data_IF_614004207550
#
_entry.id   IF_614004207550
#
_cell.length_a   1.000
_cell.length_b   1.000
_cell.length_c   1.000
_cell.angle_alpha   90.00
_cell.angle_beta   90.00
_cell.angle_gamma   90.00
#
_symmetry.space_group_name_H-M   'P 1'
#
loop_
_entity.id
_entity.type
_entity.pdbx_description
1 polymer ?
#
# COMPACT_ATOMS: atom_id res chain seq x y z
N UNK A 1 15.12 21.14 56.84
CA UNK A 1 16.00 20.62 58.46
C UNK A 1 16.16 19.44 58.26
N UNK A 2 17.88 19.56 57.83
CA UNK A 2 19.04 18.84 58.33
C UNK A 2 18.88 17.44 56.81
N UNK A 3 20.02 17.09 56.08
CA UNK A 3 20.79 16.41 56.48
C UNK A 3 21.39 15.20 56.18
N UNK A 4 21.99 14.53 55.41
CA UNK A 4 23.36 14.25 55.22
C UNK A 4 23.50 12.91 54.51
N UNK A 5 24.17 13.05 53.46
CA UNK A 5 25.69 12.69 53.53
C UNK A 5 25.74 10.98 53.14
N UNK A 6 26.86 10.68 52.14
CA UNK A 6 28.08 9.82 51.96
C UNK A 6 28.71 8.46 52.01
N UNK A 7 28.67 7.77 51.39
CA UNK A 7 30.24 8.12 51.11
C UNK A 7 30.48 7.11 49.28
N UNK A 8 31.67 7.19 48.76
CA UNK A 8 32.14 6.48 47.87
C UNK A 8 32.98 5.58 48.55
N UNK A 9 33.62 4.65 47.88
CA UNK A 9 34.28 3.77 47.83
C UNK A 9 34.94 3.82 46.39
N UNK A 10 36.17 4.07 46.19
CA UNK A 10 37.14 3.50 45.23
C UNK A 10 38.03 1.68 45.69
N UNK A 11 37.75 1.29 44.45
CA UNK A 11 39.02 0.14 44.20
C UNK A 11 39.68 0.01 42.93
N UNK A 12 40.54 0.43 42.95
CA UNK A 12 41.45 -0.04 41.48
C UNK A 12 41.97 -1.31 41.54
N UNK A 13 42.08 -2.11 40.65
CA UNK A 13 43.39 -2.85 40.69
C UNK A 13 43.96 -3.38 39.80
N UNK A 14 45.53 -3.10 39.67
CA UNK A 14 45.98 -3.23 38.58
C UNK A 14 46.29 -4.49 37.74
N UNK A 15 47.04 -4.52 36.55
CA UNK A 15 47.30 -5.16 35.76
C UNK A 15 48.54 -6.38 35.94
N UNK A 16 48.26 -7.56 35.10
CA UNK A 16 49.10 -7.89 34.83
C UNK A 16 49.63 -8.18 32.85
N UNK A 17 50.83 -7.54 33.05
CA UNK A 17 51.45 -7.97 31.75
C UNK A 17 51.92 -9.36 31.02
N UNK A 18 51.78 -9.87 29.89
CA UNK A 18 52.60 -11.08 29.06
C UNK A 18 52.44 -10.89 27.89
N UNK A 19 53.68 -10.37 27.55
CA UNK A 19 54.25 -10.43 25.99
C UNK A 19 54.54 -11.88 25.92
N UNK A 20 54.33 -12.38 24.46
CA UNK A 20 54.72 -13.67 23.94
C UNK A 20 54.75 -13.48 22.35
N UNK A 21 55.72 -13.11 21.59
CA UNK A 21 55.85 -13.17 20.59
C UNK A 21 56.27 -14.60 20.05
N UNK A 22 55.61 -14.77 18.55
CA UNK A 22 56.37 -15.49 17.27
C UNK A 22 55.45 -15.75 16.39
N UNK A 23 55.96 -15.31 15.00
CA UNK A 23 54.97 -15.44 13.75
C UNK A 23 54.50 -16.45 12.98
N UNK A 24 53.26 -16.50 12.65
CA UNK A 24 53.00 -17.62 11.23
C UNK A 24 52.45 -17.12 10.49
N UNK A 25 52.23 -16.62 9.12
CA UNK A 25 52.35 -16.07 8.02
C UNK A 25 51.43 -17.18 7.77
N UNK A 26 50.16 -17.24 7.83
CA UNK A 26 49.10 -17.77 6.82
C UNK A 26 48.11 -16.88 6.18
N UNK A 27 48.32 -16.91 5.17
CA UNK A 27 47.08 -16.11 3.89
C UNK A 27 45.71 -16.64 4.43
N UNK A 28 44.90 -16.00 5.12
CA UNK A 28 43.57 -16.26 5.15
C UNK A 28 43.05 -15.38 4.18
N UNK A 29 42.82 -16.41 3.10
CA UNK A 29 41.32 -16.15 1.88
C UNK A 29 40.29 -15.39 2.89
N UNK A 30 40.15 -13.84 2.99
CA UNK A 30 38.57 -13.14 3.49
C UNK A 30 38.01 -13.45 2.46
N UNK A 31 37.43 -14.63 2.20
CA UNK A 31 35.80 -14.46 1.39
C UNK A 31 34.89 -13.46 2.89
N UNK A 32 34.75 -12.09 2.23
CA UNK A 32 33.02 -11.83 3.20
C UNK A 32 32.12 -12.67 3.44
N UNK A 33 32.10 -13.58 4.32
CA UNK A 33 30.72 -13.90 3.92
C UNK A 33 29.99 -12.65 4.36
N UNK A 34 29.14 -12.51 3.43
CA UNK A 34 28.03 -11.52 3.25
C UNK A 34 26.80 -12.49 4.26
N UNK A 35 26.58 -11.51 4.96
CA UNK A 35 25.48 -12.11 6.07
C UNK A 35 24.12 -11.62 5.27
N UNK A 36 23.27 -12.54 5.75
CA UNK A 36 21.88 -13.09 4.98
C UNK A 36 21.38 -12.11 5.58
N UNK A 37 21.53 -11.38 6.59
CA UNK A 37 20.62 -10.15 6.64
C UNK A 37 20.83 -8.92 6.06
N UNK A 38 22.27 -8.40 6.05
CA UNK A 38 22.52 -7.67 4.72
C UNK A 38 21.85 -7.84 3.18
N UNK A 39 21.80 -8.65 2.49
CA UNK A 39 21.39 -9.11 1.62
C UNK A 39 20.29 -9.00 1.87
N UNK A 40 19.34 -9.50 2.91
CA UNK A 40 18.23 -8.99 2.69
C UNK A 40 18.06 -7.32 2.73
N UNK A 41 18.32 -6.79 3.82
CA UNK A 41 18.30 -4.87 3.48
C UNK A 41 18.98 -4.62 2.39
N UNK A 42 19.51 -4.60 1.69
CA UNK A 42 20.13 -4.99 0.42
C UNK A 42 19.08 -4.91 -0.50
N UNK A 43 18.19 -6.12 -0.89
CA UNK A 43 17.02 -6.17 -1.43
C UNK A 43 15.88 -5.16 -1.35
N UNK A 44 15.33 -5.37 -0.29
CA UNK A 44 14.42 -4.29 0.35
C UNK A 44 14.87 -2.46 -0.05
N UNK A 45 16.22 -1.99 0.05
CA UNK A 45 16.61 -0.98 -0.81
C UNK A 45 16.27 -0.41 -1.90
N UNK A 46 16.43 -0.88 -2.95
CA UNK A 46 16.29 -1.22 -4.34
C UNK A 46 14.63 -1.72 -4.91
N UNK A 47 13.55 -1.78 -3.91
CA UNK A 47 12.41 -1.82 -4.66
C UNK A 47 11.73 -0.79 -4.90
N UNK A 48 10.66 -0.64 -5.92
CA UNK A 48 9.82 0.68 -6.17
C UNK A 48 8.25 0.00 -5.40
N UNK A 49 7.87 1.29 -5.38
CA UNK A 49 6.88 1.29 -4.17
C UNK A 49 5.55 1.41 -5.15
N UNK A 50 4.94 0.70 -4.74
CA UNK A 50 3.18 0.46 -5.27
C UNK A 50 2.54 0.71 -4.05
N UNK A 51 1.83 2.10 -4.62
CA UNK A 51 0.97 2.45 -2.78
C UNK A 51 -0.37 2.13 -3.62
N UNK A 52 -0.87 1.76 -2.57
CA UNK A 52 -2.43 1.85 -2.74
C UNK A 52 -3.26 2.45 -1.62
N UNK A 53 -4.35 3.10 -2.43
CA UNK A 53 -4.68 4.42 -1.76
C UNK A 53 -6.08 4.34 -1.95
N UNK A 54 -6.73 3.73 -0.65
CA UNK A 54 -7.88 3.71 -0.82
C UNK A 54 -9.34 3.59 1.00
N UNK A 55 -9.78 2.69 0.10
CA UNK A 55 -11.08 2.58 1.48
C UNK A 55 -11.01 1.25 2.38
N UNK A 56 -11.57 0.86 2.59
CA UNK A 56 -11.86 -0.01 3.70
C UNK A 56 -11.95 -1.60 2.92
N UNK A 57 -12.17 -1.34 1.92
CA UNK A 57 -11.53 -2.44 0.46
C UNK A 57 -10.17 -2.73 0.11
N UNK A 58 -9.68 -1.59 0.50
CA UNK A 58 -8.01 -1.77 0.25
C UNK A 58 -7.53 -2.02 1.62
N UNK A 59 -8.05 -1.77 3.05
CA UNK A 59 -7.12 -1.64 3.99
C UNK A 59 -7.70 -3.57 4.84
N UNK A 60 -8.48 -4.17 4.04
CA UNK A 60 -8.70 -5.66 4.39
C UNK A 60 -10.06 -5.60 5.35
N UNK A 61 -10.74 -4.97 5.89
CA UNK A 61 -11.48 -4.85 6.96
C UNK A 61 -12.10 -5.62 7.30
N UNK A 62 -11.99 -6.27 8.58
CA UNK A 62 -12.52 -7.51 9.23
C UNK A 62 -11.51 -8.32 9.13
N UNK A 63 -10.26 -8.54 7.85
CA UNK A 63 -9.56 -9.46 7.82
C UNK A 63 -8.17 -9.25 8.64
N UNK A 64 -7.39 -10.25 8.66
CA UNK A 64 -5.99 -10.33 8.32
C UNK A 64 -4.91 -8.85 7.98
N UNK A 65 -4.31 -8.33 8.03
CA UNK A 65 -3.47 -7.09 6.77
C UNK A 65 -3.20 -8.24 5.73
N UNK A 66 -2.94 -9.57 6.01
CA UNK A 66 -2.31 -10.04 4.88
C UNK A 66 -3.04 -11.21 4.07
N UNK A 67 -4.48 -10.61 4.52
CA UNK A 67 -5.65 -11.52 3.71
C UNK A 67 -5.99 -10.53 2.93
N UNK A 68 -6.01 -8.67 3.04
CA UNK A 68 -6.28 -7.68 2.19
C UNK A 68 -5.59 -8.32 0.99
N UNK A 69 -6.37 -7.82 -0.59
CA UNK A 69 -6.04 -7.35 -1.30
C UNK A 69 -4.66 -7.05 -1.95
N UNK A 70 -4.10 -5.81 -1.60
CA UNK A 70 -2.71 -5.90 -1.69
C UNK A 70 -2.00 -6.46 -0.98
N UNK A 71 -2.07 -7.48 -0.15
CA UNK A 71 -0.97 -8.51 0.58
C UNK A 71 -1.19 -9.06 -0.52
N UNK A 72 -1.75 -9.96 -1.12
CA UNK A 72 -2.35 -10.71 -1.83
C UNK A 72 -1.85 -10.26 -3.34
N UNK A 73 -1.36 -9.16 -3.78
CA UNK A 73 -0.89 -9.18 -4.80
C UNK A 73 0.74 -8.75 -4.89
N UNK A 74 1.01 -8.32 -3.27
CA UNK A 74 2.61 -8.54 -2.84
C UNK A 74 3.04 -10.06 -3.17
N UNK A 75 2.36 -11.07 -2.93
CA UNK A 75 2.74 -12.44 -2.97
C UNK A 75 2.96 -12.92 -4.79
N UNK A 76 1.79 -12.01 -5.33
CA UNK A 76 2.53 -12.26 -7.00
C UNK A 76 3.40 -11.79 -7.48
N UNK A 77 3.78 -10.38 -6.64
CA UNK A 77 4.73 -10.15 -6.83
C UNK A 77 6.06 -10.51 -6.76
N UNK A 78 6.16 -10.90 -5.71
CA UNK A 78 7.47 -11.79 -4.95
C UNK A 78 7.88 -13.37 -6.05
N UNK A 79 6.34 -13.47 -5.94
CA UNK A 79 6.25 -15.36 -6.90
C UNK A 79 7.11 -15.13 -8.37
N UNK A 80 7.36 -13.50 -8.88
CA UNK A 80 7.39 -13.42 -9.96
C UNK A 80 9.16 -12.81 -9.60
N UNK A 81 9.06 -12.63 -8.74
CA UNK A 81 10.94 -11.58 -8.70
C UNK A 81 10.41 -10.59 -9.25
N UNK A 82 9.65 -9.59 -9.02
CA UNK A 82 9.57 -8.17 -9.58
C UNK A 82 10.11 -7.32 -8.85
N UNK A 83 10.82 -6.43 -9.11
CA UNK A 83 11.42 -5.60 -8.11
C UNK A 83 10.27 -4.57 -7.60
N UNK A 84 9.45 -4.90 -6.43
CA UNK A 84 8.31 -4.13 -6.20
C UNK A 84 8.30 -4.15 -4.61
N UNK A 85 7.21 -3.36 -3.86
CA UNK A 85 7.12 -3.04 -2.82
C UNK A 85 5.77 -2.71 -2.92
N UNK A 86 4.76 -3.07 -2.24
CA UNK A 86 3.25 -2.39 -2.24
C UNK A 86 3.36 -2.23 -0.76
N UNK A 87 2.36 -0.99 -0.28
CA UNK A 87 2.13 0.02 0.69
C UNK A 87 0.84 0.48 0.60
N UNK A 88 0.06 -0.22 1.81
CA UNK A 88 -1.47 -0.60 1.98
C UNK A 88 -1.34 0.92 2.69
N UNK A 89 -2.05 1.53 1.90
CA UNK A 89 -2.94 3.19 2.69
C UNK A 89 -4.04 3.16 2.72
N UNK A 90 -5.27 1.91 2.63
CA UNK A 90 -6.23 1.99 3.04
C UNK A 90 -6.80 2.84 4.14
N UNK A 91 -8.43 3.22 3.69
CA UNK A 91 -8.78 3.89 5.49
C UNK A 91 -10.27 3.70 5.55
N UNK A 92 -10.74 2.77 6.37
CA UNK A 92 -12.33 2.21 6.10
C UNK A 92 -12.78 3.38 6.37
N UNK A 93 -14.03 3.89 5.89
CA UNK A 93 -14.62 4.25 5.83
C UNK A 93 -14.72 6.31 5.29
N UNK A 94 -13.19 6.04 4.50
CA UNK A 94 -12.54 7.28 3.56
C UNK A 94 -13.47 7.70 2.50
N UNK A 95 -14.12 8.90 2.31
CA UNK A 95 -14.48 9.71 1.17
C UNK A 95 -13.54 10.25 0.45
N UNK A 96 -13.61 10.71 -0.96
CA UNK A 96 -12.93 10.94 -1.94
C UNK A 96 -12.79 12.48 -0.75
N UNK A 97 -13.00 13.21 -0.23
CA UNK A 97 -12.96 14.47 0.19
C UNK A 97 -11.94 13.89 1.03
N UNK A 98 -11.86 13.04 1.89
CA UNK A 98 -10.85 12.71 2.75
C UNK A 98 -9.60 12.27 2.21
N UNK A 99 -9.89 11.60 1.86
CA UNK A 99 -8.55 11.19 0.49
C UNK A 99 -7.65 12.24 -0.22
N UNK A 100 -8.42 13.56 -0.16
CA UNK A 100 -7.96 14.88 -1.28
C UNK A 100 -7.12 15.47 -0.06
N UNK A 101 -7.57 15.47 1.36
CA UNK A 101 -7.31 15.99 2.79
C UNK A 101 -5.63 15.18 2.85
N UNK A 102 -5.57 14.30 3.00
CA UNK A 102 -4.40 13.31 3.58
C UNK A 102 -3.54 12.74 2.03
N UNK A 103 -3.84 12.90 1.16
CA UNK A 103 -2.98 12.49 -0.30
C UNK A 103 -1.78 13.18 -0.26
N UNK A 104 -1.14 14.53 0.40
CA UNK A 104 -0.18 15.14 0.74
C UNK A 104 0.83 14.62 1.66
N UNK A 105 -0.13 14.01 3.00
CA UNK A 105 0.87 13.31 3.69
C UNK A 105 1.18 11.73 3.45
N UNK A 106 0.28 10.90 2.08
CA UNK A 106 0.67 9.49 2.23
C UNK A 106 1.82 9.64 0.85
N UNK A 107 2.22 10.97 0.40
CA UNK A 107 2.81 10.87 -0.49
C UNK A 107 3.80 11.78 0.00
N UNK A 108 4.99 11.18 0.96
CA UNK A 108 6.14 11.13 1.29
C UNK A 108 7.08 10.42 1.02
N UNK A 109 6.82 9.13 0.12
CA UNK A 109 7.87 8.80 -0.22
C UNK A 109 7.89 8.78 -2.02
N UNK A 110 9.05 8.49 -2.80
CA UNK A 110 8.42 8.40 -4.26
C UNK A 110 8.16 6.93 -4.43
N UNK A 111 6.75 7.25 -5.41
CA UNK A 111 6.09 5.87 -5.80
C UNK A 111 5.96 5.95 -6.95
N UNK A 112 6.04 4.42 -7.29
CA UNK A 112 6.70 4.14 -8.79
C UNK A 112 5.15 3.99 -9.32
N UNK A 113 3.93 3.27 -9.10
CA UNK A 113 2.42 3.21 -8.95
C UNK A 113 1.89 3.49 -7.94
N UNK A 114 0.59 4.44 -7.96
CA UNK A 114 -0.28 5.18 -7.27
C UNK A 114 -1.44 3.97 -7.97
N UNK A 115 -2.13 3.35 -6.81
CA UNK A 115 -3.49 2.59 -7.13
C UNK A 115 -4.64 2.99 -6.37
N UNK A 116 -5.30 4.11 -7.17
CA UNK A 116 -6.87 4.77 -6.36
C UNK A 116 -7.83 4.25 -6.39
N UNK A 117 -8.22 3.44 -5.38
CA UNK A 117 -9.66 3.04 -4.80
C UNK A 117 -10.51 4.00 -4.21
N UNK A 118 -11.27 4.89 -4.45
CA UNK A 118 -11.96 5.95 -4.07
C UNK A 118 -13.54 5.87 -4.80
N UNK A 119 -14.39 6.96 -3.63
CA UNK A 119 -15.58 7.30 -4.48
C UNK A 119 -16.79 6.16 -3.63
N UNK A 120 -16.70 4.90 -3.26
CA UNK A 120 -17.72 4.12 -2.77
C UNK A 120 -18.65 4.51 -1.65
N UNK A 121 -17.56 4.84 -0.47
CA UNK A 121 -18.13 5.57 0.69
C UNK A 121 -19.01 6.95 0.01
N UNK A 122 -18.43 7.72 -0.96
CA UNK A 122 -19.44 9.22 -1.44
C UNK A 122 -20.23 8.28 -1.77
N UNK A 123 -20.76 7.77 -3.00
CA UNK A 123 -21.70 6.90 -3.75
C UNK A 123 -22.92 6.21 -2.43
N UNK A 124 -22.40 5.79 -1.71
CA UNK A 124 -23.29 5.33 -0.56
C UNK A 124 -24.13 6.47 0.30
N UNK A 125 -22.94 7.35 0.66
CA UNK A 125 -23.96 8.30 1.01
C UNK A 125 -24.57 9.83 0.21
N UNK A 126 -24.82 9.24 -1.39
CA UNK A 126 -25.55 10.51 -1.64
C UNK A 126 -24.45 11.27 -1.84
N UNK A 127 -23.29 11.43 -1.77
CA UNK A 127 -22.40 12.58 -1.94
C UNK A 127 -22.87 13.32 -3.61
N UNK A 128 -22.50 14.80 -3.85
CA UNK A 128 -22.98 15.34 -5.16
C UNK A 128 -21.76 14.47 -5.69
N UNK A 129 -22.31 13.91 -6.87
CA UNK A 129 -21.58 13.09 -8.07
C UNK A 129 -20.25 13.96 -8.15
N UNK A 130 -20.52 15.36 -8.72
CA UNK A 130 -19.45 16.72 -9.31
C UNK A 130 -18.79 16.74 -8.14
N UNK A 131 -18.94 16.62 -6.59
CA UNK A 131 -17.95 16.90 -5.79
C UNK A 131 -17.08 15.69 -5.94
N UNK A 132 -17.32 14.39 -5.70
CA UNK A 132 -16.62 12.89 -5.68
C UNK A 132 -15.58 12.78 -7.41
N UNK A 133 -16.19 13.31 -8.50
CA UNK A 133 -15.78 13.52 -9.78
C UNK A 133 -14.21 14.54 -9.27
N UNK A 134 -14.72 15.41 -8.99
CA UNK A 134 -13.28 17.06 -8.40
C UNK A 134 -12.77 16.58 -7.68
N UNK A 135 -12.72 15.64 -6.52
CA UNK A 135 -12.08 15.02 -6.07
C UNK A 135 -10.86 14.52 -6.04
N UNK A 136 -11.46 13.03 -7.31
CA UNK A 136 -10.53 12.26 -7.40
C UNK A 136 -10.27 13.03 -8.46
N UNK A 137 -10.15 13.74 -9.33
CA UNK A 137 -9.55 14.45 -10.35
C UNK A 137 -8.65 15.52 -9.63
N UNK A 138 -8.45 16.01 -8.36
CA UNK A 138 -7.48 16.54 -7.34
C UNK A 138 -6.37 15.62 -7.27
N UNK A 139 -6.81 14.14 -6.36
CA UNK A 139 -6.43 13.49 -5.95
C UNK A 139 -4.97 13.00 -7.18
N UNK A 140 -6.19 12.82 -8.12
CA UNK A 140 -4.77 12.60 -9.54
C UNK A 140 -3.75 13.63 -9.82
N UNK A 141 -4.48 14.76 -9.98
CA UNK A 141 -3.53 16.10 -10.16
C UNK A 141 -2.25 16.22 -9.07
N UNK A 142 -2.29 16.36 -7.73
CA UNK A 142 -1.30 15.94 -6.66
C UNK A 142 -0.22 14.93 -6.96
N UNK A 143 -0.87 13.79 -7.15
CA UNK A 143 0.37 12.70 -7.75
C UNK A 143 1.34 12.69 -8.90
N UNK A 144 0.77 13.53 -9.71
CA UNK A 144 1.40 13.76 -11.02
C UNK A 144 2.43 15.02 -10.60
N UNK A 145 1.82 15.88 -9.73
CA UNK A 145 2.61 17.10 -9.71
C UNK A 145 3.60 16.69 -8.92
N UNK A 146 3.46 15.99 -8.00
CA UNK A 146 4.82 15.43 -7.23
C UNK A 146 5.41 14.54 -7.63
N UNK A 147 5.43 13.40 -8.76
CA UNK A 147 6.52 12.51 -9.62
C UNK A 147 5.37 12.31 -10.72
N UNK A 148 5.95 13.22 -11.58
CA UNK A 148 4.67 12.81 -13.17
C UNK A 148 5.07 11.27 -13.69
N UNK A 149 6.01 11.08 -13.06
CA UNK A 149 6.81 9.44 -13.79
C UNK A 149 5.87 8.35 -13.26
N UNK A 150 5.06 8.87 -12.12
CA UNK A 150 4.37 7.89 -11.21
C UNK A 150 3.48 7.28 -12.63
N UNK A 151 3.24 6.47 -12.59
CA UNK A 151 2.03 5.62 -13.22
C UNK A 151 0.69 5.37 -12.04
N UNK A 152 -0.45 5.53 -12.72
CA UNK A 152 -1.77 5.89 -12.08
C UNK A 152 -2.57 4.60 -12.47
N UNK A 153 -3.24 3.96 -11.46
CA UNK A 153 -4.42 2.75 -11.46
C UNK A 153 -5.55 3.07 -11.02
N UNK A 154 -6.64 3.80 -11.78
CA UNK A 154 -7.91 4.18 -11.34
C UNK A 154 -8.84 2.99 -10.77
N UNK A 155 -9.16 2.77 -10.24
CA UNK A 155 -10.21 1.24 -9.70
C UNK A 155 -11.27 2.17 -9.67
N UNK A 156 -12.39 1.45 -10.60
CA UNK A 156 -13.78 1.51 -11.01
C UNK A 156 -14.60 0.78 -10.04
N UNK A 157 -15.33 1.71 -9.35
CA UNK A 157 -16.73 0.96 -8.19
C UNK A 157 -18.09 1.37 -9.01
N UNK A 158 -18.82 0.51 -8.38
CA UNK A 158 -20.15 0.74 -8.82
C UNK A 158 -21.27 0.57 -7.68
N UNK A 159 -22.26 1.00 -7.11
CA UNK A 159 -22.88 1.14 -6.14
C UNK A 159 -24.75 0.13 -5.81
N UNK A 160 -24.93 0.42 -4.97
CA UNK A 160 -26.30 -0.89 -5.56
C UNK A 160 -27.09 0.25 -6.16
N UNK A 161 -28.43 -0.86 -7.14
CA UNK A 161 -28.92 -0.10 -7.70
C UNK A 161 -30.60 0.57 -7.20
N UNK A 162 -30.49 0.56 -5.89
CA UNK A 162 -31.19 0.99 -4.58
C UNK A 162 -31.35 2.61 -4.84
N UNK A 163 -30.21 3.08 -5.01
CA UNK A 163 -29.75 4.61 -5.12
C UNK A 163 -30.65 5.54 -6.29
N UNK A 164 -31.13 4.69 -7.46
CA UNK A 164 -31.73 5.62 -8.47
C UNK A 164 -30.99 5.44 -9.39
N UNK A 165 -32.10 5.00 -10.33
CA UNK A 165 -30.77 4.34 -11.81
C UNK A 165 -29.74 5.42 -12.15
N UNK A 166 -30.47 6.78 -12.18
CA UNK A 166 -29.86 7.95 -13.02
C UNK A 166 -28.59 7.92 -12.17
N UNK A 167 -28.33 8.15 -10.78
CA UNK A 167 -27.92 8.54 -9.77
C UNK A 167 -26.64 7.06 -9.67
N UNK A 168 -26.40 5.93 -9.82
CA UNK A 168 -25.99 4.73 -10.30
C UNK A 168 -24.88 5.01 -12.04
N UNK A 169 -25.84 5.23 -12.66
CA UNK A 169 -25.18 5.05 -13.65
C UNK A 169 -24.55 6.70 -13.78
N UNK A 170 -24.77 7.47 -13.74
CA UNK A 170 -23.51 8.95 -13.62
C UNK A 170 -22.49 8.59 -12.70
N UNK A 171 -22.61 7.48 -11.85
CA UNK A 171 -21.31 7.05 -10.44
C UNK A 171 -20.72 5.96 -11.28
N UNK A 172 -20.62 5.06 -11.79
CA UNK A 172 -20.17 4.44 -12.77
C UNK A 172 -19.69 5.26 -13.62
N UNK A 173 -19.98 6.17 -14.75
CA UNK A 173 -19.27 6.23 -15.68
C UNK A 173 -18.32 7.73 -15.01
N UNK A 174 -18.02 8.08 -13.77
CA UNK A 174 -17.13 8.86 -13.35
C UNK A 174 -15.17 8.03 -13.40
N UNK A 175 -15.61 7.27 -13.51
CA UNK A 175 -14.36 6.07 -13.48
C UNK A 175 -13.70 6.19 -14.86
N UNK A 176 -14.09 6.03 -16.29
CA UNK A 176 -14.16 6.10 -17.14
C UNK A 176 -13.80 7.01 -17.91
N UNK A 177 -14.36 7.85 -17.49
CA UNK A 177 -14.10 9.32 -17.68
C UNK A 177 -12.95 10.18 -17.33
N UNK A 178 -12.73 9.57 -15.95
CA UNK A 178 -11.12 10.41 -15.51
C UNK A 178 -10.33 9.97 -16.03
N UNK A 179 -10.36 8.24 -16.15
CA UNK A 179 -8.88 7.11 -16.84
C UNK A 179 -9.03 7.87 -18.30
N UNK A 180 -9.78 8.25 -19.17
CA UNK A 180 -10.11 8.71 -20.03
C UNK A 180 -8.97 9.84 -19.97
N UNK A 181 -9.89 11.09 -19.89
CA UNK A 181 -9.13 12.36 -20.04
C UNK A 181 -7.84 12.47 -19.13
N UNK A 182 -7.35 11.54 -17.84
CA UNK A 182 -6.27 11.08 -17.61
C UNK A 182 -4.74 10.76 -17.89
N UNK A 183 -5.67 10.03 -19.02
CA UNK A 183 -4.81 8.62 -19.61
C UNK A 183 -4.15 7.90 -18.60
N UNK A 184 -5.13 7.15 -17.49
CA UNK A 184 -5.10 6.32 -16.84
C UNK A 184 -5.39 4.63 -17.03
N UNK A 185 -4.52 4.22 -16.65
CA UNK A 185 -4.95 2.82 -16.40
C UNK A 185 -6.16 2.64 -15.34
N UNK A 186 -7.33 1.48 -16.09
CA UNK A 186 -8.14 1.53 -15.49
C UNK A 186 -8.81 0.51 -15.39
N UNK A 187 -8.83 -0.26 -13.78
CA UNK A 187 -9.30 -1.59 -13.33
C UNK A 187 -10.85 -1.10 -13.80
N UNK A 188 -11.92 -2.00 -14.37
CA UNK A 188 -13.40 -1.52 -14.71
C UNK A 188 -13.95 -1.63 -13.18
N UNK A 189 -14.01 -2.69 -12.59
CA UNK A 189 -15.20 -2.89 -11.47
C UNK A 189 -14.23 -3.72 -10.33
N UNK A 190 -14.00 -2.96 -9.37
CA UNK A 190 -12.91 -3.86 -8.16
C UNK A 190 -13.73 -5.02 -8.13
N UNK A 191 -15.12 -4.88 -7.86
CA UNK A 191 -15.82 -5.84 -7.17
C UNK A 191 -16.78 -6.87 -8.07
N UNK A 192 -15.94 -6.97 -9.28
CA UNK A 192 -16.12 -7.89 -10.30
C UNK A 192 -16.26 -9.37 -9.54
N UNK A 193 -17.04 -9.99 -10.01
CA UNK A 193 -17.61 -11.60 -8.99
C UNK A 193 -17.10 -11.86 -7.71
N UNK A 194 -17.62 -10.78 -7.40
CA UNK A 194 -17.53 -10.86 -6.10
C UNK A 194 -18.49 -9.73 -5.01
N UNK A 195 -19.43 -8.80 -5.84
CA UNK A 195 -20.07 -8.12 -5.23
C UNK A 195 -21.79 -8.10 -5.40
N UNK A 196 -21.92 -8.62 -4.36
CA UNK A 196 -23.61 -9.27 -4.39
C UNK A 196 -23.84 -10.65 -3.77
N UNK A 197 -22.50 -11.22 -3.82
CA UNK A 197 -22.26 -12.61 -3.70
C UNK A 197 -22.49 -13.06 -2.65
N UNK A 198 -22.66 -13.82 -1.59
CA UNK A 198 -23.06 -14.07 -0.16
C UNK A 198 -21.86 -14.55 0.43
N UNK A 199 -21.36 -15.49 -0.28
CA UNK A 199 -19.99 -16.32 0.24
C UNK A 199 -18.80 -15.73 0.07
N UNK A 200 -19.40 -14.50 -0.96
CA UNK A 200 -17.47 -14.17 -0.85
C UNK A 200 -17.37 -12.60 -0.15
N UNK A 201 -18.61 -12.21 0.57
CA UNK A 201 -19.18 -11.36 1.14
C UNK A 201 -18.88 -11.84 2.85
N UNK A 202 -18.41 -10.80 3.81
CA UNK A 202 -18.77 -10.93 5.15
C UNK A 202 -19.87 -10.96 5.22
N UNK A 203 -20.69 -10.94 7.11
CA UNK A 203 -22.06 -10.70 7.29
C UNK A 203 -22.74 -9.59 6.65
N UNK A 204 -22.20 -8.36 6.53
CA UNK A 204 -22.61 -6.98 6.30
C UNK A 204 -22.94 -7.06 5.33
N UNK A 205 -22.49 -8.10 4.51
CA UNK A 205 -22.71 -7.92 2.69
C UNK A 205 -22.44 -6.71 2.24
N UNK A 206 -20.64 -6.46 2.47
CA UNK A 206 -20.44 -5.07 1.79
C UNK A 206 -18.80 -5.35 1.83
N UNK A 207 -18.28 -5.62 2.88
CA UNK A 207 -16.72 -5.86 2.87
C UNK A 207 -16.79 -7.66 2.23
N UNK A 208 -15.70 -7.92 1.37
CA UNK A 208 -15.33 -9.33 0.92
C UNK A 208 -14.49 -10.19 1.97
N UNK A 209 -14.74 -11.56 2.06
CA UNK A 209 -13.99 -12.12 2.95
C UNK A 209 -12.68 -12.60 2.32
N UNK A 210 -11.73 -13.05 2.86
CA UNK A 210 -11.12 -13.64 2.45
C UNK A 210 -10.54 -14.54 0.92
N UNK A 211 -11.51 -15.23 0.37
CA UNK A 211 -11.34 -15.34 -0.29
C UNK A 211 -11.96 -14.30 -1.63
N UNK A 212 -12.83 -13.70 -1.13
CA UNK A 212 -13.40 -12.35 -1.70
C UNK A 212 -12.42 -11.56 -2.29
N UNK A 213 -11.39 -11.17 -1.49
CA UNK A 213 -9.89 -10.39 -1.52
C UNK A 213 -8.92 -10.97 -2.61
N UNK A 214 -8.93 -12.63 -2.69
CA UNK A 214 -7.86 -13.15 -3.88
C UNK A 214 -8.88 -12.58 -5.31
N UNK A 215 -10.09 -12.37 -4.85
CA UNK A 215 -10.43 -12.26 -6.76
C UNK A 215 -10.29 -10.58 -6.97
N UNK A 216 -10.87 -9.71 -5.73
CA UNK A 216 -10.39 -8.58 -6.42
C UNK A 216 -8.62 -8.51 -6.37
N UNK A 217 -7.67 -9.21 -5.51
CA UNK A 217 -6.32 -9.02 -6.10
C UNK A 217 -6.39 -9.56 -7.73
N UNK A 218 -7.05 -10.51 -8.20
CA UNK A 218 -7.27 -10.92 -9.28
C UNK A 218 -7.22 -9.66 -10.74
N UNK A 219 -8.57 -9.03 -9.87
CA UNK A 219 -8.88 -8.10 -10.89
C UNK A 219 -8.17 -6.94 -11.01
N UNK A 220 -7.67 -6.22 -10.30
CA UNK A 220 -6.40 -5.77 -10.18
C UNK A 220 -5.28 -5.80 -10.92
N UNK A 221 -5.02 -7.28 -10.83
CA UNK A 221 -3.13 -7.69 -11.13
C UNK A 221 -4.01 -7.88 -12.60
N UNK A 222 -4.96 -8.03 -13.36
CA UNK A 222 -4.96 -7.58 -15.12
C UNK A 222 -4.84 -6.85 -15.22
N UNK A 223 -4.54 -5.52 -14.75
CA UNK A 223 -4.22 -4.29 -14.84
C UNK A 223 -3.04 -3.98 -14.39
N UNK A 224 -2.62 -4.56 -13.46
CA UNK A 224 -1.48 -3.88 -12.83
C UNK A 224 -0.29 -4.79 -13.28
N UNK A 225 -0.39 -5.75 -13.79
CA UNK A 225 1.32 -6.60 -14.15
C UNK A 225 1.58 -5.98 -15.25
N UNK A 226 0.55 -5.71 -16.35
CA UNK A 226 1.48 -4.97 -17.71
C UNK A 226 1.80 -3.63 -17.43
N UNK A 227 1.72 -2.72 -15.78
CA UNK A 227 1.94 -1.34 -15.96
C UNK A 227 3.44 -1.90 -15.36
N UNK A 228 3.75 -2.99 -14.79
CA UNK A 228 5.29 -3.73 -13.66
C UNK A 228 5.89 -4.14 -13.81
N UNK A 229 5.35 -4.91 -15.01
CA UNK A 229 6.35 -5.91 -16.02
C UNK A 229 6.89 -5.31 -17.56
N UNK A 230 6.97 -3.68 -17.54
CA UNK A 230 7.60 -2.85 -18.96
C UNK A 230 9.13 -2.88 -18.34
#
# INVERSE_FOLDING_TARGET
MRILLIFCYFLIFTLCFSCGESPNKKEENNAKEIDASELKNQKTADRKVILFFGTSLTAGMGLDPNEAFPAVIQEKIDSLNLPYEVVNAGLSGETTAGGKNRINWVLNQKVAVFVLELGANDGLRGVPLTETKSNLQAIIDVVKEKNADTKIVLVGMEIPPNMGEAYTSEFRNIFPDLAKKNKLELVPFLLQNVGGIKELNQPDGIHPTAEGQKILANNVWKVLKPVISK
#
